data_IF_631317691949
#
_entry.id   IF_631317691949
#
_cell.length_a   1.000
_cell.length_b   1.000
_cell.length_c   1.000
_cell.angle_alpha   90.00
_cell.angle_beta   90.00
_cell.angle_gamma   90.00
#
_symmetry.space_group_name_H-M   'P 1'
#
loop_
_entity.id
_entity.type
_entity.pdbx_description
1 polymer ?
#
# COMPACT_ATOMS: atom_id res chain seq x y z
N UNK A 1 -3.73 6.08 24.29
CA UNK A 1 -3.34 6.84 22.81
C UNK A 1 -2.13 7.05 22.01
N UNK A 2 -1.80 6.37 20.74
CA UNK A 2 -0.56 6.17 20.49
C UNK A 2 -0.06 7.24 20.19
N UNK A 3 0.68 8.14 20.68
CA UNK A 3 1.53 9.34 20.21
C UNK A 3 2.53 9.39 18.39
N UNK A 4 1.70 10.03 17.98
CA UNK A 4 2.43 9.95 16.33
C UNK A 4 3.59 10.58 15.97
N UNK A 5 4.10 9.90 15.96
CA UNK A 5 5.60 10.65 15.70
C UNK A 5 5.78 11.56 15.09
N UNK A 6 6.47 13.10 15.19
CA UNK A 6 6.32 13.63 13.94
C UNK A 6 7.81 14.19 13.62
N UNK A 7 8.25 13.74 12.59
CA UNK A 7 9.41 13.90 12.21
C UNK A 7 10.04 15.44 11.23
N UNK A 8 8.73 15.88 11.07
CA UNK A 8 8.87 17.21 9.60
C UNK A 8 10.07 17.83 10.69
N UNK A 9 9.94 18.28 11.86
CA UNK A 9 11.27 19.19 12.43
C UNK A 9 12.39 18.69 12.18
N UNK A 10 12.53 17.25 12.49
CA UNK A 10 13.94 16.85 12.24
C UNK A 10 14.23 16.45 10.91
N UNK A 11 12.87 16.61 9.92
CA UNK A 11 13.62 16.70 8.48
C UNK A 11 13.96 18.02 8.23
N UNK A 12 13.56 18.96 8.27
CA UNK A 12 13.02 20.41 7.98
C UNK A 12 14.97 20.73 8.66
N UNK A 13 14.92 20.86 9.94
CA UNK A 13 16.63 20.92 10.31
C UNK A 13 17.79 20.03 9.44
N UNK A 14 17.03 18.81 9.11
CA UNK A 14 18.12 17.67 8.35
C UNK A 14 18.28 18.60 6.52
N UNK A 15 17.46 19.39 6.29
CA UNK A 15 17.35 19.97 4.96
C UNK A 15 18.30 20.79 5.10
N UNK A 16 18.38 21.85 5.75
CA UNK A 16 18.58 23.35 5.92
C UNK A 16 20.43 23.20 5.96
N UNK A 17 20.65 22.14 7.25
CA UNK A 17 22.31 21.99 7.34
C UNK A 17 23.23 20.46 6.36
N UNK A 18 22.17 19.50 5.85
CA UNK A 18 23.10 18.72 5.16
C UNK A 18 22.79 19.11 3.32
N UNK A 19 21.54 19.37 2.94
CA UNK A 19 21.79 19.94 1.97
C UNK A 19 21.91 21.51 1.39
N UNK A 20 21.40 22.05 2.55
CA UNK A 20 21.36 23.57 2.20
C UNK A 20 22.92 24.27 2.92
N UNK A 21 23.54 23.50 3.59
CA UNK A 21 24.41 23.79 3.82
C UNK A 21 24.49 24.75 5.17
N UNK A 22 23.43 25.31 5.51
CA UNK A 22 23.54 26.03 7.26
C UNK A 22 23.96 25.63 8.14
N UNK A 23 24.21 26.57 8.57
CA UNK A 23 25.66 26.41 9.74
C UNK A 23 24.49 25.49 10.92
N UNK A 24 24.94 24.28 11.44
CA UNK A 24 23.96 23.99 13.01
C UNK A 24 24.40 25.12 13.99
N UNK A 25 23.14 25.44 14.71
CA UNK A 25 23.52 25.98 16.13
C UNK A 25 22.97 25.12 16.95
N UNK A 26 23.58 24.95 17.85
CA UNK A 26 23.29 24.33 18.89
C UNK A 26 22.30 24.42 20.04
N UNK A 27 21.29 25.57 20.09
CA UNK A 27 20.65 25.76 21.26
C UNK A 27 19.69 24.54 21.66
N UNK A 28 19.00 25.49 22.98
CA UNK A 28 18.46 24.38 24.02
C UNK A 28 17.45 23.63 23.14
N UNK A 29 16.66 24.24 21.83
CA UNK A 29 15.77 23.59 21.21
C UNK A 29 16.17 22.79 20.46
N UNK A 30 17.16 22.91 19.50
CA UNK A 30 17.86 21.90 18.79
C UNK A 30 18.55 20.69 19.50
N UNK A 31 19.21 20.78 20.51
CA UNK A 31 19.32 19.95 21.26
C UNK A 31 18.69 19.26 21.95
N UNK A 32 17.29 19.87 22.21
CA UNK A 32 15.78 18.63 22.76
C UNK A 32 15.53 18.12 21.47
N UNK A 33 15.20 18.45 20.42
CA UNK A 33 15.18 18.03 19.34
C UNK A 33 15.79 17.09 18.63
N UNK A 34 17.08 17.07 18.56
CA UNK A 34 17.87 16.22 18.38
C UNK A 34 17.74 14.96 19.09
N UNK A 35 17.69 14.77 20.85
CA UNK A 35 17.21 13.93 22.10
C UNK A 35 16.47 13.18 21.66
N UNK A 36 15.06 13.88 21.06
CA UNK A 36 13.59 13.37 20.90
C UNK A 36 14.28 12.54 19.77
N UNK A 37 14.92 12.85 18.42
CA UNK A 37 14.44 12.60 17.28
C UNK A 37 15.32 11.22 17.34
N UNK A 38 16.44 11.30 18.16
CA UNK A 38 18.13 9.84 18.43
C UNK A 38 17.04 8.66 18.94
N UNK A 39 16.45 9.22 20.13
CA UNK A 39 15.83 8.19 20.94
C UNK A 39 14.34 7.33 19.90
N UNK A 40 13.72 8.18 19.31
CA UNK A 40 12.70 8.08 18.05
C UNK A 40 13.34 7.04 17.04
N UNK A 41 14.40 6.84 16.73
CA UNK A 41 15.33 6.25 15.73
C UNK A 41 16.41 5.13 16.64
N UNK A 42 15.77 4.65 17.68
CA UNK A 42 16.76 3.30 18.70
C UNK A 42 18.20 4.58 18.71
N UNK A 43 18.77 5.36 18.57
CA UNK A 43 19.93 5.70 18.87
C UNK A 43 20.02 6.02 20.37
N UNK A 44 20.97 5.05 20.97
CA UNK A 44 21.21 5.69 22.58
C UNK A 44 21.41 6.61 23.36
N UNK A 45 20.94 7.27 24.29
CA UNK A 45 20.76 8.28 25.11
C UNK A 45 22.22 8.71 25.18
N UNK A 46 23.18 8.14 25.97
CA UNK A 46 24.38 8.07 25.84
C UNK A 46 25.13 8.77 24.90
N UNK A 47 25.22 8.33 23.53
CA UNK A 47 25.77 8.30 21.85
C UNK A 47 25.04 9.62 21.84
N UNK A 48 23.72 9.92 21.99
CA UNK A 48 23.23 11.39 21.55
C UNK A 48 23.78 12.61 22.76
N UNK A 49 24.00 12.07 23.60
CA UNK A 49 24.46 13.48 24.33
C UNK A 49 26.33 13.22 24.13
N UNK A 50 26.77 12.41 23.75
CA UNK A 50 28.26 12.90 23.28
C UNK A 50 28.26 13.31 22.35
N UNK A 51 27.47 12.97 20.89
CA UNK A 51 27.71 14.00 20.28
C UNK A 51 27.22 15.14 20.15
N UNK A 52 26.31 15.54 21.15
CA UNK A 52 25.52 17.16 21.28
C UNK A 52 27.22 17.91 21.98
N UNK A 53 28.14 17.10 22.29
CA UNK A 53 29.08 18.05 22.73
C UNK A 53 29.82 19.12 22.09
N UNK A 54 29.70 18.70 20.79
CA UNK A 54 29.98 19.93 19.12
C UNK A 54 29.43 19.41 18.02
N UNK A 55 29.80 20.59 17.67
CA UNK A 55 28.99 20.90 16.40
C UNK A 55 29.32 20.20 15.62
N UNK A 56 30.04 19.15 14.96
CA UNK A 56 30.82 18.46 14.32
C UNK A 56 29.70 16.99 14.43
N UNK A 57 29.87 17.04 15.72
CA UNK A 57 29.51 15.67 16.28
C UNK A 57 28.25 15.39 16.54
N UNK A 58 27.41 16.28 16.34
CA UNK A 58 25.97 17.10 16.41
C UNK A 58 25.12 16.85 15.02
N UNK A 59 26.26 17.10 14.08
CA UNK A 59 26.32 17.16 12.24
C UNK A 59 26.06 15.96 12.14
N UNK A 60 27.09 15.07 12.83
CA UNK A 60 27.03 13.48 12.41
C UNK A 60 25.96 12.47 12.97
N UNK A 61 25.37 12.89 14.17
CA UNK A 61 24.12 12.89 15.08
C UNK A 61 22.83 12.77 14.13
N UNK A 62 22.84 14.11 13.46
CA UNK A 62 21.45 14.69 13.03
C UNK A 62 21.18 13.87 11.22
N UNK A 63 22.47 13.11 10.70
CA UNK A 63 22.74 12.65 9.55
C UNK A 63 22.62 11.11 9.64
N UNK A 64 22.90 10.87 11.05
CA UNK A 64 22.22 9.18 11.39
C UNK A 64 20.82 9.31 11.96
N UNK A 65 20.54 10.01 12.25
CA UNK A 65 19.00 10.23 12.62
C UNK A 65 18.29 10.36 11.35
N UNK A 66 18.73 11.00 10.06
CA UNK A 66 17.94 11.32 8.80
C UNK A 66 18.36 9.93 8.11
N UNK A 67 19.63 9.28 8.08
CA UNK A 67 19.54 7.92 7.44
C UNK A 67 18.68 7.08 7.85
N UNK A 68 18.50 6.73 9.59
CA UNK A 68 17.18 5.62 10.11
C UNK A 68 15.97 5.88 9.29
N UNK A 69 15.52 7.40 10.02
CA UNK A 69 14.31 7.73 9.04
C UNK A 69 14.22 6.95 7.84
N UNK A 70 14.76 7.56 6.75
CA UNK A 70 14.91 7.50 5.19
C UNK A 70 15.23 5.75 5.37
N UNK A 71 15.85 5.75 5.33
CA UNK A 71 16.64 3.53 5.25
C UNK A 71 15.66 3.04 5.87
N UNK A 72 15.26 3.16 6.88
CA UNK A 72 13.88 2.08 7.57
C UNK A 72 12.95 2.24 6.79
N UNK A 73 12.66 3.92 6.60
CA UNK A 73 11.38 3.84 5.64
C UNK A 73 11.32 2.93 4.38
N UNK A 74 12.23 3.04 3.24
CA UNK A 74 12.59 2.84 2.13
C UNK A 74 12.66 1.04 1.93
N UNK A 75 13.04 0.55 3.15
CA UNK A 75 13.45 -1.34 3.62
C UNK A 75 12.05 -1.14 3.81
N UNK A 76 11.20 -0.85 4.70
CA UNK A 76 9.92 -1.46 5.09
C UNK A 76 8.82 -1.36 4.00
N UNK A 77 8.80 -0.25 3.09
CA UNK A 77 8.14 0.02 1.76
C UNK A 77 8.28 -0.76 0.79
N UNK A 78 9.67 -1.25 0.45
CA UNK A 78 10.39 -2.28 -0.56
C UNK A 78 9.52 -3.90 -0.27
N UNK A 79 10.28 -3.90 0.83
CA UNK A 79 9.76 -5.25 1.59
C UNK A 79 8.24 -5.67 1.86
N UNK A 80 7.42 -4.65 1.84
CA UNK A 80 5.98 -4.43 1.62
C UNK A 80 5.68 -4.64 0.51
N UNK A 81 6.09 -3.69 -0.87
CA UNK A 81 5.72 -4.33 -2.12
C UNK A 81 5.80 -5.62 -2.68
N UNK A 82 7.36 -5.52 -2.63
CA UNK A 82 7.21 -7.44 -2.37
C UNK A 82 6.53 -8.47 -1.68
N UNK A 83 6.48 -8.47 -0.63
CA UNK A 83 5.38 -9.33 -0.03
C UNK A 83 3.99 -9.06 -0.51
N UNK A 84 3.53 -7.79 -0.97
CA UNK A 84 2.21 -7.87 -1.47
C UNK A 84 2.43 -8.76 -3.32
N UNK A 85 3.11 -8.65 -3.71
CA UNK A 85 3.28 -9.40 -5.01
C UNK A 85 3.38 -11.08 -4.83
N UNK A 86 3.83 -11.50 -3.98
CA UNK A 86 4.07 -12.36 -3.58
C UNK A 86 2.97 -13.15 -2.93
N UNK A 87 2.23 -12.65 -2.13
CA UNK A 87 0.96 -12.98 -1.68
C UNK A 87 -0.16 -12.71 -2.60
N UNK A 88 -0.11 -12.09 -3.65
CA UNK A 88 -0.92 -11.94 -4.80
C UNK A 88 -0.47 -13.20 -6.11
N UNK A 89 0.47 -13.70 -5.55
CA UNK A 89 0.90 -14.61 -5.91
C UNK A 89 0.64 -16.25 -5.79
N UNK A 90 0.41 -15.85 -4.67
CA UNK A 90 -0.35 -17.29 -3.15
C UNK A 90 0.44 -17.74 -3.03
N UNK A 91 1.97 -16.85 -2.95
CA UNK A 91 3.29 -17.03 -1.91
C UNK A 91 3.44 -16.70 -0.81
N UNK A 92 2.64 -16.67 0.11
CA UNK A 92 2.75 -16.46 1.51
C UNK A 92 3.67 -16.49 2.58
N UNK A 93 4.44 -17.91 1.71
CA UNK A 93 5.71 -18.00 2.93
C UNK A 93 6.63 -17.18 2.50
N UNK A 94 6.92 -16.62 1.29
CA UNK A 94 7.70 -16.05 0.10
C UNK A 94 7.72 -14.29 0.93
N UNK A 95 6.22 -14.22 1.04
CA UNK A 95 5.39 -13.09 1.54
C UNK A 95 6.08 -12.49 3.06
N UNK A 96 6.31 -13.65 3.63
CA UNK A 96 6.42 -13.84 5.46
C UNK A 96 7.67 -13.20 5.43
N UNK A 97 8.42 -13.95 4.34
CA UNK A 97 10.15 -14.21 4.88
C UNK A 97 10.78 -12.55 4.24
N UNK A 98 10.24 -11.88 3.63
CA UNK A 98 10.29 -10.51 3.17
C UNK A 98 10.47 -9.55 4.68
N UNK A 99 8.99 -9.91 4.76
CA UNK A 99 9.06 -8.99 6.39
C UNK A 99 9.65 -9.59 7.47
N UNK A 100 9.81 -10.64 7.30
CA UNK A 100 10.89 -11.15 8.32
C UNK A 100 12.42 -10.61 8.39
N UNK A 101 12.96 -10.88 7.20
CA UNK A 101 14.17 -10.34 6.84
C UNK A 101 14.00 -7.98 7.10
N UNK A 102 13.44 -7.72 7.02
CA UNK A 102 13.36 -6.10 8.07
C UNK A 102 13.58 -6.31 8.86
N UNK A 103 12.60 -6.99 10.06
CA UNK A 103 12.73 -7.41 11.20
C UNK A 103 14.22 -7.79 11.86
N UNK A 104 14.80 -8.87 11.26
CA UNK A 104 15.86 -8.79 11.32
C UNK A 104 17.10 -7.88 11.38
N UNK A 105 17.32 -6.94 10.88
CA UNK A 105 18.03 -6.06 10.63
C UNK A 105 17.56 -4.46 10.63
N UNK A 106 16.05 -4.56 10.95
CA UNK A 106 15.54 -3.00 11.63
C UNK A 106 15.49 -2.53 13.33
N UNK A 107 15.80 -1.30 13.73
CA UNK A 107 16.10 -1.10 14.73
C UNK A 107 15.06 -0.17 14.57
N UNK A 108 14.60 0.98 14.13
CA UNK A 108 13.49 2.22 14.60
C UNK A 108 12.34 1.16 15.07
N UNK A 109 11.75 1.74 16.35
CA UNK A 109 10.68 0.71 16.96
C UNK A 109 9.48 1.17 16.17
N UNK A 110 9.21 2.76 15.51
CA UNK A 110 8.27 2.40 14.63
C UNK A 110 8.01 1.73 13.54
N UNK A 111 9.21 1.47 12.36
CA UNK A 111 9.08 0.30 11.63
C UNK A 111 9.29 -0.60 11.90
N UNK A 112 9.70 -1.31 12.88
CA UNK A 112 9.61 -2.63 13.35
C UNK A 112 8.04 -2.71 14.07
N UNK A 113 7.22 -2.44 14.45
CA UNK A 113 6.10 -1.97 14.73
C UNK A 113 5.04 -2.23 13.21
N UNK A 114 5.42 -1.58 12.32
CA UNK A 114 4.71 -1.15 11.08
C UNK A 114 5.12 -2.65 10.60
N UNK A 115 6.02 -3.73 10.82
CA UNK A 115 6.73 -5.00 10.19
C UNK A 115 5.83 -5.68 10.51
N UNK A 116 5.85 -6.14 12.06
CA UNK A 116 5.06 -6.30 13.17
C UNK A 116 3.62 -7.00 12.43
N UNK A 117 2.71 -5.93 12.57
CA UNK A 117 1.71 -5.69 11.82
C UNK A 117 1.65 -6.36 10.44
N UNK A 118 2.14 -5.91 9.46
CA UNK A 118 2.55 -6.66 8.44
C UNK A 118 2.60 -8.08 8.70
N UNK A 119 3.64 -8.99 9.25
CA UNK A 119 3.26 -10.15 9.62
C UNK A 119 2.21 -10.89 10.37
N UNK A 120 1.55 -10.01 11.32
CA UNK A 120 0.39 -10.27 11.76
C UNK A 120 -0.71 -10.39 10.61
N UNK A 121 -1.18 -9.86 9.36
CA UNK A 121 -1.77 -9.35 8.54
C UNK A 121 -1.69 -10.75 7.52
N UNK A 122 -0.28 -10.98 7.33
CA UNK A 122 0.41 -12.51 6.51
C UNK A 122 0.14 -13.52 7.29
N UNK A 123 -0.15 -13.61 8.91
CA UNK A 123 -0.68 -15.21 9.46
C UNK A 123 -2.26 -15.03 9.66
N UNK A 124 -3.15 -14.42 9.17
CA UNK A 124 -4.42 -14.12 9.14
C UNK A 124 -4.70 -14.97 7.65
N UNK A 125 -4.31 -13.86 6.40
CA UNK A 125 -4.02 -14.23 5.30
C UNK A 125 -3.64 -15.98 5.38
N UNK A 126 -2.70 -16.53 5.92
CA UNK A 126 -2.57 -17.54 5.94
C UNK A 126 -3.22 -18.80 6.35
N UNK A 127 -4.52 -18.42 7.18
CA UNK A 127 -5.88 -18.78 7.82
C UNK A 127 -6.97 -18.54 6.90
N UNK A 128 -7.13 -17.69 6.31
CA UNK A 128 -8.05 -17.69 5.31
C UNK A 128 -7.88 -18.47 4.37
N UNK A 129 -6.57 -19.04 3.51
CA UNK A 129 -5.63 -19.67 2.92
C UNK A 129 -6.53 -21.14 3.04
N UNK A 130 -6.06 -21.31 4.54
CA UNK A 130 -6.09 -22.93 5.04
C UNK A 130 -7.69 -23.20 5.15
N UNK A 131 -8.52 -22.52 6.16
CA UNK A 131 -10.14 -22.79 5.88
C UNK A 131 -10.46 -22.72 4.52
N UNK A 132 -10.46 -21.29 3.99
CA UNK A 132 -11.47 -20.76 2.67
C UNK A 132 -12.58 -20.13 3.46
N UNK A 133 -12.88 -19.62 4.72
CA UNK A 133 -13.29 -18.57 4.94
C UNK A 133 -12.64 -17.51 5.39
N UNK A 134 -13.21 -15.82 5.53
CA UNK A 134 -12.86 -14.86 5.13
C UNK A 134 -12.90 -14.30 6.81
N UNK A 135 -11.44 -13.69 6.63
CA UNK A 135 -11.09 -12.93 7.59
C UNK A 135 -12.07 -10.92 8.24
N UNK A 136 -12.90 -10.83 8.07
CA UNK A 136 -13.74 -9.06 8.59
C UNK A 136 -12.68 -8.21 8.72
N UNK A 137 -11.19 -8.55 9.45
CA UNK A 137 -10.34 -7.58 9.95
C UNK A 137 -9.39 -7.38 8.49
N UNK A 138 -9.25 -8.18 7.30
CA UNK A 138 -8.83 -8.30 6.94
C UNK A 138 -9.36 -7.25 5.23
N UNK A 139 -8.60 -6.53 4.41
CA UNK A 139 -9.20 -6.05 3.19
C UNK A 139 -9.35 -7.26 2.10
N UNK A 140 -10.85 -6.49 1.88
CA UNK A 140 -11.44 -7.54 0.38
C UNK A 140 -10.14 -8.33 -0.23
N UNK A 141 -9.57 -7.01 -1.39
CA UNK A 141 -8.64 -7.25 -2.16
C UNK A 141 -7.55 -8.34 -1.69
N UNK A 142 -7.08 -8.05 -0.55
CA UNK A 142 -6.14 -9.24 -0.16
C UNK A 142 -6.30 -10.62 -0.32
N UNK A 143 -7.92 -10.57 0.37
CA UNK A 143 -8.09 -11.80 0.40
C UNK A 143 -9.05 -12.70 -0.93
N UNK A 144 -9.51 -11.99 -2.13
CA UNK A 144 -9.72 -12.28 -3.10
C UNK A 144 -8.39 -13.43 -3.80
N UNK A 145 -7.43 -12.74 -3.59
CA UNK A 145 -6.47 -13.50 -4.70
C UNK A 145 -5.89 -14.56 -3.73
N UNK A 146 -5.85 -14.78 -2.96
CA UNK A 146 -5.48 -16.32 -1.71
C UNK A 146 -6.67 -17.34 -1.67
N UNK A 147 -7.87 -16.64 -1.86
CA UNK A 147 -8.93 -17.42 -1.85
C UNK A 147 -9.28 -18.22 -3.71
N UNK A 148 -8.58 -17.55 -4.51
CA UNK A 148 -8.01 -17.89 -6.09
C UNK A 148 -7.88 -19.14 -6.03
N UNK A 149 -6.33 -18.75 -5.05
CA UNK A 149 -5.18 -19.58 -5.48
C UNK A 149 -5.37 -20.70 -4.63
N UNK A 150 -6.19 -20.61 -3.67
CA UNK A 150 -6.85 -22.07 -2.84
C UNK A 150 -7.81 -22.79 -3.76
N UNK A 151 -8.89 -22.04 -4.56
CA UNK A 151 -9.62 -22.94 -5.68
C UNK A 151 -8.93 -23.49 -6.46
N UNK A 152 -7.48 -22.78 -7.16
CA UNK A 152 -6.85 -23.51 -8.17
C UNK A 152 -5.67 -24.29 -7.72
N UNK A 153 -5.80 -24.63 -6.35
CA UNK A 153 -4.85 -25.49 -5.50
C UNK A 153 -6.04 -26.75 -5.14
N UNK A 154 -7.27 -27.21 -6.26
CA UNK A 154 -8.18 -28.12 -5.95
C UNK A 154 -9.19 -27.41 -4.82
N UNK A 155 -8.78 -27.27 -3.74
CA UNK A 155 -9.91 -26.85 -2.39
C UNK A 155 -10.86 -25.93 -2.51
N UNK A 156 -11.82 -26.35 -2.06
CA UNK A 156 -13.08 -25.38 -2.19
C UNK A 156 -13.22 -24.66 -1.29
N UNK A 157 -14.13 -24.03 -1.56
CA UNK A 157 -14.51 -22.27 -0.55
C UNK A 157 -15.28 -23.15 0.53
N UNK A 158 -15.82 -22.51 1.84
CA UNK A 158 -16.27 -22.53 3.12
C UNK A 158 -17.07 -21.52 2.84
N UNK A 159 -18.59 -21.69 2.71
CA UNK A 159 -20.05 -21.14 1.96
C UNK A 159 -20.65 -21.16 3.26
N UNK A 160 -20.11 -20.22 4.29
CA UNK A 160 -20.54 -19.98 5.44
C UNK A 160 -21.28 -18.03 5.20
N UNK A 161 -22.01 -18.37 5.81
CA UNK A 161 -23.00 -16.65 5.49
C UNK A 161 -21.95 -15.57 5.31
N UNK A 162 -20.77 -15.53 6.18
CA UNK A 162 -20.21 -14.21 6.08
C UNK A 162 -18.88 -14.55 4.26
N UNK A 163 -18.41 -15.75 3.80
CA UNK A 163 -18.07 -16.18 2.66
C UNK A 163 -19.52 -15.52 1.55
N UNK A 164 -20.54 -15.91 2.10
CA UNK A 164 -21.64 -15.41 0.82
C UNK A 164 -21.79 -13.92 0.63
N UNK A 165 -21.83 -13.62 2.11
CA UNK A 165 -21.78 -12.29 1.83
C UNK A 165 -20.66 -11.31 1.51
N UNK A 166 -19.57 -11.64 1.52
CA UNK A 166 -18.48 -11.49 1.06
C UNK A 166 -18.18 -11.50 -0.29
N UNK A 167 -18.45 -12.40 -0.96
CA UNK A 167 -18.94 -13.02 -2.63
C UNK A 167 -20.21 -11.91 -3.50
N UNK A 168 -20.91 -11.73 -2.48
CA UNK A 168 -21.97 -10.97 -3.13
C UNK A 168 -21.17 -9.21 -3.22
N UNK A 169 -20.80 -9.18 -1.90
CA UNK A 169 -20.33 -7.62 -2.09
C UNK A 169 -19.17 -7.73 -3.21
N UNK A 170 -18.28 -8.54 -3.35
CA UNK A 170 -17.59 -8.17 -4.28
C UNK A 170 -17.37 -8.47 -5.64
N UNK A 171 -18.99 -8.96 -5.86
CA UNK A 171 -19.83 -9.23 -7.14
C UNK A 171 -20.35 -8.45 -7.72
N UNK A 172 -21.11 -6.87 -6.73
CA UNK A 172 -21.51 -6.00 -7.33
C UNK A 172 -20.20 -5.05 -7.47
N UNK A 173 -19.55 -4.69 -6.67
CA UNK A 173 -18.25 -4.04 -6.68
C UNK A 173 -17.40 -3.99 -8.70
N UNK A 174 -17.89 -5.50 -9.32
CA UNK A 174 -17.40 -5.41 -10.51
C UNK A 174 -18.55 -5.75 -11.41
N UNK A 175 -19.84 -5.11 -11.03
CA UNK A 175 -21.20 -5.55 -11.81
C UNK A 175 -21.52 -6.94 -12.68
N UNK A 176 -21.29 -7.77 -11.33
CA UNK A 176 -21.81 -8.89 -11.96
C UNK A 176 -23.09 -9.02 -10.71
N UNK A 177 -24.58 -9.57 -12.02
CA UNK A 177 -25.43 -9.18 -11.68
C UNK A 177 -26.32 -9.75 -10.09
N UNK A 178 -27.32 -9.53 -9.35
CA UNK A 178 -27.57 -10.56 -8.23
C UNK A 178 -27.95 -11.66 -8.47
N UNK A 179 -28.91 -12.06 -9.82
CA UNK A 179 -29.34 -13.56 -10.17
C UNK A 179 -28.02 -14.24 -10.38
N UNK A 180 -27.34 -14.09 -11.33
CA UNK A 180 -25.84 -14.31 -11.16
C UNK A 180 -25.16 -15.14 -10.30
N UNK A 181 -25.27 -14.25 -9.13
CA UNK A 181 -24.01 -13.89 -7.53
C UNK A 181 -25.12 -15.20 -6.98
N UNK A 182 -26.38 -15.21 -6.54
CA UNK A 182 -27.12 -16.09 -6.07
C UNK A 182 -26.74 -17.43 -6.54
N UNK A 183 -27.11 -18.02 -7.70
CA UNK A 183 -26.90 -19.13 -8.38
C UNK A 183 -25.67 -19.87 -8.33
N UNK A 184 -24.70 -18.63 -8.34
CA UNK A 184 -23.17 -19.35 -8.07
C UNK A 184 -22.86 -19.77 -6.79
N UNK A 185 -23.81 -19.28 -5.79
CA UNK A 185 -23.20 -19.39 -4.36
C UNK A 185 -24.16 -20.54 -4.06
N UNK A 186 -25.07 -21.22 -5.04
CA UNK A 186 -25.64 -22.83 -4.84
C UNK A 186 -24.44 -23.43 -4.06
N UNK A 187 -23.75 -23.84 -4.58
CA UNK A 187 -22.74 -24.40 -4.92
C UNK A 187 -21.22 -23.98 -4.38
N UNK A 188 -20.35 -24.60 -3.63
CA UNK A 188 -19.08 -24.42 -3.42
C UNK A 188 -18.13 -24.05 -5.28
N UNK A 189 -18.53 -24.89 -5.54
CA UNK A 189 -17.86 -25.18 -7.10
C UNK A 189 -18.26 -23.67 -8.05
N UNK A 190 -19.49 -23.38 -7.77
CA UNK A 190 -20.12 -21.91 -8.64
C UNK A 190 -19.81 -21.11 -7.72
N UNK A 191 -19.29 -21.03 -6.46
CA UNK A 191 -18.88 -19.70 -6.03
C UNK A 191 -17.76 -19.68 -5.98
N UNK A 192 -16.61 -20.85 -6.40
CA UNK A 192 -15.68 -20.81 -7.02
C UNK A 192 -15.20 -19.78 -8.51
N UNK A 193 -16.20 -20.63 -9.35
CA UNK A 193 -16.41 -19.90 -10.63
C UNK A 193 -16.44 -18.75 -10.69
N UNK A 194 -17.51 -17.84 -9.78
CA UNK A 194 -17.82 -16.91 -9.60
C UNK A 194 -16.59 -15.80 -8.91
N UNK A 195 -16.14 -16.18 -8.03
CA UNK A 195 -14.41 -15.73 -7.77
C UNK A 195 -13.92 -15.59 -8.56
N UNK A 196 -13.43 -16.01 -9.58
CA UNK A 196 -12.82 -15.88 -10.52
C UNK A 196 -13.09 -14.98 -11.73
N UNK A 197 -14.20 -15.30 -11.70
CA UNK A 197 -14.88 -14.03 -12.67
C UNK A 197 -14.58 -12.49 -12.04
N UNK A 198 -14.38 -12.36 -10.78
CA UNK A 198 -14.87 -11.13 -10.10
C UNK A 198 -13.20 -10.65 -10.39
N UNK A 199 -12.32 -11.61 -9.80
CA UNK A 199 -10.52 -11.19 -9.91
C UNK A 199 -10.93 -10.90 -11.41
N UNK A 200 -10.99 -11.70 -12.49
CA UNK A 200 -10.81 -11.54 -13.66
C UNK A 200 -11.44 -9.97 -14.17
N UNK A 201 -12.72 -9.76 -13.81
CA UNK A 201 -12.83 -8.24 -14.43
C UNK A 201 -12.32 -6.91 -13.40
N UNK A 202 -11.56 -7.48 -12.23
CA UNK A 202 -11.04 -6.08 -11.54
C UNK A 202 -9.70 -6.45 -11.92
N UNK A 203 -8.94 -7.04 -12.74
CA UNK A 203 -7.39 -7.48 -13.36
C UNK A 203 -7.67 -6.92 -14.63
N UNK A 204 -8.93 -6.97 -15.58
CA UNK A 204 -9.08 -6.38 -16.66
C UNK A 204 -9.18 -4.90 -16.50
N UNK A 205 -10.41 -4.66 -15.78
CA UNK A 205 -10.40 -3.66 -15.77
C UNK A 205 -9.07 -2.26 -14.96
N UNK A 206 -8.93 -2.70 -13.82
CA UNK A 206 -7.04 -2.17 -13.51
C UNK A 206 -6.44 -2.04 -14.78
N UNK A 207 -5.99 -2.82 -15.39
CA UNK A 207 -5.09 -2.91 -16.76
C UNK A 207 -5.81 -2.26 -17.91
N UNK A 208 -7.11 -2.26 -18.04
CA UNK A 208 -7.61 -0.98 -18.84
C UNK A 208 -7.06 0.45 -18.45
N UNK A 209 -8.19 0.46 -17.31
CA UNK A 209 -7.82 1.77 -16.64
C UNK A 209 -6.28 2.49 -16.56
N UNK A 210 -5.41 1.63 -16.31
CA UNK A 210 -3.96 2.21 -16.48
C UNK A 210 -3.27 2.68 -17.88
N UNK A 211 -3.74 1.86 -18.80
CA UNK A 211 -3.36 1.79 -19.86
C UNK A 211 -3.81 3.20 -20.79
N UNK A 212 -4.93 3.22 -20.13
CA UNK A 212 -5.72 4.82 -20.86
C UNK A 212 -5.38 5.51 -20.49
N UNK A 213 -5.11 5.40 -18.58
CA UNK A 213 -4.46 6.79 -18.41
C UNK A 213 -3.21 7.36 -18.27
N UNK A 214 -2.69 6.03 -18.92
CA UNK A 214 -1.28 6.67 -19.42
C UNK A 214 -0.78 7.26 -20.74
N UNK A 215 -1.88 6.30 -21.46
CA UNK A 215 -1.90 7.38 -23.11
C UNK A 215 -2.81 8.39 -23.09
N UNK A 216 -3.32 8.81 -22.34
CA UNK A 216 -4.33 10.24 -21.94
C UNK A 216 -3.23 11.28 -21.42
N UNK A 217 -2.46 11.11 -20.19
CA UNK A 217 -1.49 11.94 -20.13
C UNK A 217 -0.22 12.22 -21.28
N UNK A 218 0.34 10.90 -21.95
CA UNK A 218 0.94 11.32 -22.97
C UNK A 218 0.57 12.40 -23.72
N UNK A 219 -1.14 12.05 -24.07
CA UNK A 219 -1.43 13.34 -25.55
C UNK A 219 -1.23 14.63 -24.62
N UNK A 220 -2.00 14.84 -23.43
CA UNK A 220 -2.36 15.94 -22.88
C UNK A 220 -0.82 16.54 -22.97
N UNK A 221 0.23 15.67 -22.33
CA UNK A 221 1.46 16.68 -21.99
C UNK A 221 2.05 17.17 -23.39
N UNK A 222 1.41 16.32 -24.80
CA UNK A 222 1.94 16.57 -26.11
C UNK A 222 0.70 17.80 -26.42
N UNK A 223 0.03 18.54 -25.66
CA UNK A 223 -0.92 19.39 -26.22
C UNK A 223 -2.64 19.17 -26.96
N UNK A 224 -2.37 17.36 -27.09
CA UNK A 224 -3.52 16.69 -27.84
C UNK A 224 -4.59 16.83 -26.45
N UNK A 225 -5.56 17.68 -26.24
CA UNK A 225 -6.71 17.48 -25.19
C UNK A 225 -7.68 16.72 -25.95
N UNK A 226 -8.04 16.54 -26.98
CA UNK A 226 -9.10 16.51 -27.75
C UNK A 226 -8.81 14.48 -27.81
N UNK A 227 -7.42 13.95 -28.23
CA UNK A 227 -7.32 12.65 -28.05
C UNK A 227 -7.36 12.13 -26.72
N UNK A 228 -6.71 13.27 -26.22
CA UNK A 228 -6.67 12.64 -24.12
C UNK A 228 -8.07 12.63 -24.22
N UNK A 229 -9.20 13.56 -24.26
CA UNK A 229 -10.60 13.07 -23.74
C UNK A 229 -10.98 11.62 -24.52
N UNK A 230 -10.62 11.56 -25.73
CA UNK A 230 -10.88 10.09 -27.06
C UNK A 230 -10.27 9.01 -25.88
N UNK A 231 -9.50 9.24 -25.18
CA UNK A 231 -8.79 8.26 -24.61
C UNK A 231 -10.16 7.54 -23.51
N UNK A 232 -10.18 8.71 -22.39
CA UNK A 232 -11.70 8.18 -21.79
C UNK A 232 -12.74 7.86 -21.35
N UNK A 233 -12.91 8.49 -23.06
CA UNK A 233 -14.56 8.05 -23.55
C UNK A 233 -14.58 6.43 -24.23
N UNK A 234 -13.39 6.04 -25.07
CA UNK A 234 -13.35 5.04 -25.44
C UNK A 234 -13.13 4.08 -24.38
N UNK A 235 -13.09 4.04 -22.72
CA UNK A 235 -12.85 3.26 -22.06
C UNK A 235 -14.17 3.41 -21.17
N UNK A 236 -14.67 4.48 -21.19
CA UNK A 236 -16.19 4.23 -20.61
C UNK A 236 -17.29 3.81 -21.46
N UNK A 237 -16.89 3.68 -22.97
CA UNK A 237 -17.56 2.63 -23.62
C UNK A 237 -17.88 1.41 -23.62
N UNK A 238 -16.55 0.59 -22.41
CA UNK A 238 -16.35 -0.59 -22.43
C UNK A 238 -16.25 -0.97 -21.47
N UNK A 239 -16.09 0.28 -20.00
CA UNK A 239 -15.54 -0.39 -18.76
C UNK A 239 -17.32 -0.63 -17.90
N UNK A 240 -17.39 -1.59 -17.07
CA UNK A 240 -18.42 -1.71 -16.56
C UNK A 240 -18.39 -1.98 -15.37
N UNK A 241 -17.11 -1.71 -14.48
CA UNK A 241 -17.09 -1.79 -12.90
C UNK A 241 -17.15 -0.68 -12.67
N UNK A 242 -17.75 -0.17 -11.90
CA UNK A 242 -18.29 0.85 -11.48
C UNK A 242 -16.79 1.70 -10.74
N UNK A 243 -16.33 1.37 -10.40
CA UNK A 243 -14.71 2.24 -9.54
C UNK A 243 -13.72 3.01 -10.78
N UNK A 244 -13.71 1.99 -12.02
CA UNK A 244 -12.80 2.53 -12.94
C UNK A 244 -13.69 3.63 -13.98
N UNK A 245 -14.95 3.04 -14.08
CA UNK A 245 -15.34 3.98 -14.33
C UNK A 245 -16.04 5.57 -14.45
N UNK A 246 -16.22 5.73 -12.47
CA UNK A 246 -15.69 6.23 -12.04
C UNK A 246 -14.33 7.28 -11.79
N UNK A 247 -13.49 6.84 -11.88
CA UNK A 247 -11.70 7.03 -11.90
C UNK A 247 -11.75 7.71 -13.11
N UNK A 248 -12.49 7.08 -14.71
CA UNK A 248 -12.38 7.72 -15.68
C UNK A 248 -13.21 8.94 -15.96
N UNK A 249 -14.45 8.97 -15.68
CA UNK A 249 -15.19 10.19 -15.33
C UNK A 249 -14.32 11.47 -14.68
N UNK A 250 -13.76 10.94 -13.52
CA UNK A 250 -13.27 12.12 -12.89
C UNK A 250 -11.75 12.46 -13.63
N UNK A 251 -11.22 11.92 -13.96
CA UNK A 251 -10.14 12.33 -14.98
C UNK A 251 -11.09 13.35 -16.19
N UNK A 252 -11.68 12.96 -17.01
CA UNK A 252 -12.57 13.20 -17.98
C UNK A 252 -12.66 14.73 -17.58
N UNK A 253 -13.57 14.76 -16.54
CA UNK A 253 -14.00 16.36 -15.71
C UNK A 253 -12.56 16.85 -15.86
N UNK A 254 -11.50 16.73 -15.23
CA UNK A 254 -10.53 17.04 -15.02
C UNK A 254 -9.69 17.72 -16.43
N UNK A 255 -9.61 17.63 -17.52
CA UNK A 255 -9.29 17.48 -18.48
C UNK A 255 -10.17 18.82 -19.58
N UNK A 256 -11.65 19.25 -18.40
CA UNK A 256 -12.62 20.20 -18.93
C UNK A 256 -12.11 21.60 -18.37
N UNK A 257 -11.48 21.63 -17.15
CA UNK A 257 -10.82 22.22 -16.20
C UNK A 257 -10.24 23.01 -17.22
N UNK A 258 -9.97 24.45 -16.94
CA UNK A 258 -8.93 25.18 -17.33
C UNK A 258 -7.59 25.23 -16.48
N UNK A 259 -6.24 25.01 -17.22
CA UNK A 259 -5.01 25.04 -16.02
C UNK A 259 -5.09 26.20 -14.99
N UNK A 260 -4.96 26.12 -13.88
CA UNK A 260 -4.46 26.78 -12.65
C UNK A 260 -4.02 27.74 -13.25
N UNK A 261 -4.34 29.29 -13.35
CA UNK A 261 -3.47 30.68 -13.86
C UNK A 261 -2.56 31.19 -12.75
#
# INVERSE_FOLDING_TARGET
MAVKIDWDPIRALSQRVLEQKEPLVLTSDVRALLRRSAREVAIPAKDAEKALRSIPTAVTLLRKIKSRIWGGSWRLIDAERRADRLRDAGNLKGAREQIVQVLAVETVPLYRKHAKNALARIDRLQKVAASGRVDPKLSEHSQLFILLHRIHQGKPLNLTRGMRAFLRNAAAEVAIREEETEEALASPEGAGLLLQKIVERRRKGTKRLERTLLRMMTLRDAGDLEGARQQLRDLLAVEVVPVYRQAAEENLAGLDEPPPG
#
